data_IF_455448026338
#
_entry.id   IF_455448026338
#
_cell.length_a   1.000
_cell.length_b   1.000
_cell.length_c   1.000
_cell.angle_alpha   90.00
_cell.angle_beta   90.00
_cell.angle_gamma   90.00
#
_symmetry.space_group_name_H-M   'P 1'
#
loop_
_entity.id
_entity.type
_entity.pdbx_description
1 polymer ?
#
# COMPACT_ATOMS: atom_id res chain seq x y z
N UNK A 1 -11.76 0.69 5.04
CA UNK A 1 -11.58 0.81 3.73
C UNK A 1 -10.60 -0.50 3.59
N UNK A 2 -10.88 -1.11 2.41
CA UNK A 2 -10.18 -2.34 2.06
C UNK A 2 -10.16 -1.61 0.44
N UNK A 3 -8.87 -1.83 0.17
CA UNK A 3 -8.39 -1.35 -1.55
C UNK A 3 -6.87 -2.79 -2.16
N UNK A 4 -6.88 -2.79 -3.34
CA UNK A 4 -6.64 -3.86 -4.01
C UNK A 4 -4.75 -2.80 -4.84
N UNK A 5 -3.98 -3.71 -4.62
CA UNK A 5 -3.06 -3.16 -5.50
C UNK A 5 -2.95 -3.94 -6.68
N UNK A 6 -2.55 -3.04 -7.55
CA UNK A 6 -1.97 -3.93 -8.94
C UNK A 6 -0.95 -3.55 -9.73
N UNK A 7 -0.32 -4.68 -10.19
CA UNK A 7 0.74 -4.93 -11.15
C UNK A 7 0.70 -5.74 -11.46
N UNK A 8 1.72 -5.46 -12.17
CA UNK A 8 2.41 -6.83 -13.25
C UNK A 8 0.38 -7.33 -14.16
N UNK A 9 -0.16 -6.73 -14.22
CA UNK A 9 -1.43 -7.11 -15.18
C UNK A 9 -2.10 -7.86 -13.79
N UNK A 10 -1.84 -8.30 -12.47
CA UNK A 10 -2.34 -9.29 -11.64
C UNK A 10 -2.66 -8.11 -10.09
N UNK A 11 -3.38 -8.61 -8.98
CA UNK A 11 -3.51 -8.00 -8.07
C UNK A 11 -2.65 -8.74 -7.21
N UNK A 12 -1.71 -7.71 -6.51
CA UNK A 12 -0.44 -8.01 -5.65
C UNK A 12 -0.72 -8.20 -4.20
N UNK A 13 -2.12 -7.51 -4.12
CA UNK A 13 -2.52 -7.87 -2.46
C UNK A 13 -3.52 -6.92 -2.26
N UNK A 14 -4.63 -7.33 -1.46
CA UNK A 14 -5.75 -7.08 -0.86
C UNK A 14 -5.62 -6.96 0.42
N UNK A 15 -6.04 -5.73 0.79
CA UNK A 15 -6.14 -5.58 2.56
C UNK A 15 -6.70 -3.69 2.70
N UNK A 16 -6.41 -3.59 4.25
CA UNK A 16 -6.14 -1.70 4.71
C UNK A 16 -5.18 -2.12 4.28
N UNK A 17 -4.69 -0.25 3.93
CA UNK A 17 -3.10 0.56 3.73
C UNK A 17 -2.69 -0.05 5.15
N UNK A 18 -2.95 -0.14 6.44
CA UNK A 18 -1.75 -0.44 7.01
C UNK A 18 -1.29 -2.16 6.80
N UNK A 19 -2.32 -2.92 6.33
CA UNK A 19 -2.02 -4.63 5.89
C UNK A 19 -0.78 -4.47 4.71
N UNK A 20 -1.38 -3.71 3.66
CA UNK A 20 -0.42 -3.70 2.73
C UNK A 20 1.07 -2.79 2.78
N UNK A 21 0.78 -2.10 3.81
CA UNK A 21 2.41 -1.63 4.15
C UNK A 21 2.94 -2.27 4.82
N UNK A 22 2.62 -3.58 5.35
CA UNK A 22 3.58 -4.95 5.89
C UNK A 22 3.62 -6.12 4.91
N UNK A 23 3.12 -5.60 3.34
CA UNK A 23 3.84 -6.66 2.22
C UNK A 23 4.97 -6.90 2.04
N UNK A 24 5.57 -7.96 1.27
CA UNK A 24 6.70 -8.48 1.15
C UNK A 24 6.83 -8.15 -0.41
N UNK A 25 6.01 -7.98 -0.90
CA UNK A 25 6.10 -7.82 -2.45
C UNK A 25 6.77 -6.21 -2.87
N UNK A 26 7.55 -6.37 -3.18
CA UNK A 26 8.22 -5.30 -3.78
C UNK A 26 7.97 -4.09 -4.71
N UNK A 27 7.12 -4.32 -5.33
CA UNK A 27 6.30 -3.03 -5.62
C UNK A 27 5.08 -2.79 -4.37
N UNK A 28 4.84 -3.26 -4.16
CA UNK A 28 4.22 -2.58 -2.46
C UNK A 28 5.28 -1.53 -1.75
N UNK A 29 5.73 -2.76 -1.52
CA UNK A 29 6.97 -1.77 -0.74
C UNK A 29 7.55 -0.92 -1.04
N UNK A 30 7.62 -0.46 -2.36
CA UNK A 30 7.74 0.83 -2.87
C UNK A 30 6.87 1.55 -2.85
N UNK A 31 5.36 1.48 -3.06
CA UNK A 31 4.51 2.18 -3.14
C UNK A 31 4.79 3.13 -1.55
N UNK A 32 4.87 2.01 -0.86
CA UNK A 32 4.66 2.63 0.56
C UNK A 32 6.25 2.93 1.26
N UNK A 33 7.48 3.10 0.58
CA UNK A 33 8.39 3.36 0.90
C UNK A 33 9.08 5.09 -0.12
N UNK A 34 8.27 4.71 -1.46
CA UNK A 34 8.98 5.75 -2.21
C UNK A 34 8.13 7.35 -1.51
N UNK A 35 8.48 8.31 -2.74
CA UNK A 35 8.07 9.56 -2.28
C UNK A 35 6.84 9.97 -1.92
N UNK A 36 5.83 8.85 -2.57
CA UNK A 36 4.36 8.72 -2.49
C UNK A 36 4.06 7.76 -1.57
N UNK A 37 4.71 7.19 -0.83
CA UNK A 37 4.22 6.14 0.07
C UNK A 37 3.95 6.80 1.57
N UNK A 38 5.16 7.93 1.88
CA UNK A 38 5.15 8.76 2.63
C UNK A 38 3.74 9.81 2.74
N UNK A 39 3.29 9.91 1.64
CA UNK A 39 1.66 10.83 1.91
C UNK A 39 0.78 9.56 2.01
N UNK A 40 0.77 8.19 1.74
CA UNK A 40 0.23 7.10 1.71
C UNK A 40 0.03 7.14 3.17
N UNK A 41 1.14 6.88 4.31
CA UNK A 41 1.14 6.57 5.60
C UNK A 41 0.33 7.58 6.28
N UNK A 42 0.63 8.78 6.03
CA UNK A 42 -0.14 10.02 6.45
C UNK A 42 -1.57 9.87 6.44
N UNK A 43 -2.22 9.09 4.55
CA UNK A 43 -3.71 9.56 4.28
C UNK A 43 -4.38 8.11 5.43
N UNK A 44 -3.31 7.38 5.98
CA UNK A 44 -3.36 6.46 6.71
C UNK A 44 -3.71 6.35 8.37
N UNK A 45 -2.77 6.99 8.22
CA UNK A 45 -2.92 7.40 9.77
C UNK A 45 -4.37 8.51 10.16
N UNK A 46 -4.58 9.13 9.38
CA UNK A 46 -6.04 10.13 8.97
C UNK A 46 -7.40 9.77 9.21
N UNK A 47 -7.41 8.27 8.42
CA UNK A 47 -8.21 7.08 8.58
C UNK A 47 -8.67 6.19 9.73
N UNK A 48 -7.97 6.39 10.77
CA UNK A 48 -7.82 5.71 11.90
C UNK A 48 -9.28 6.27 12.70
#
# INVERSE_FOLDING_TARGET
TRVAVLGRGSVLGIGTMQELARSDDPIVRDYFHGPRGRSAREQAAQNG
#
